data_IF_284159081431
#
_entry.id   IF_284159081431
#
_cell.length_a   1.000
_cell.length_b   1.000
_cell.length_c   1.000
_cell.angle_alpha   90.00
_cell.angle_beta   90.00
_cell.angle_gamma   90.00
#
_symmetry.space_group_name_H-M   'P 1'
#
loop_
_entity.id
_entity.type
_entity.pdbx_description
1 polymer ?
#
# COMPACT_ATOMS: atom_id res chain seq x y z
N UNK A 1 9.65 -15.18 -39.96
CA UNK A 1 10.39 -15.81 -39.01
C UNK A 1 10.49 -17.17 -39.07
N UNK A 2 11.80 -18.40 -39.63
CA UNK A 2 11.79 -19.78 -40.55
C UNK A 2 12.15 -20.43 -39.27
N UNK A 3 11.95 -21.71 -38.57
CA UNK A 3 11.84 -22.60 -38.17
C UNK A 3 12.89 -23.10 -37.80
N UNK A 4 13.60 -22.68 -38.68
CA UNK A 4 15.15 -23.59 -39.24
C UNK A 4 16.70 -22.80 -38.62
N UNK A 5 15.89 -21.37 -38.17
CA UNK A 5 16.87 -20.64 -37.52
C UNK A 5 17.20 -21.05 -36.01
N UNK A 6 16.02 -21.54 -34.77
CA UNK A 6 16.07 -21.67 -33.58
C UNK A 6 16.47 -23.04 -33.30
N UNK A 7 16.08 -24.17 -34.70
CA UNK A 7 17.07 -25.33 -34.43
C UNK A 7 18.57 -25.16 -34.56
N UNK A 8 18.87 -24.30 -35.43
CA UNK A 8 20.53 -24.04 -35.34
C UNK A 8 21.15 -23.61 -34.16
N UNK A 9 20.20 -22.69 -33.89
CA UNK A 9 20.16 -21.90 -32.71
C UNK A 9 20.70 -22.83 -31.52
N UNK A 10 20.10 -23.58 -31.40
CA UNK A 10 19.78 -25.11 -29.84
C UNK A 10 20.78 -25.79 -30.17
N UNK A 11 20.62 -26.56 -31.72
CA UNK A 11 22.10 -26.51 -32.33
C UNK A 11 23.88 -26.54 -31.29
N UNK A 12 23.67 -25.01 -31.80
CA UNK A 12 24.83 -24.06 -31.31
C UNK A 12 25.13 -24.12 -30.04
N UNK A 13 24.08 -23.88 -28.86
CA UNK A 13 23.93 -23.49 -27.69
C UNK A 13 24.06 -25.11 -26.75
N UNK A 14 24.12 -26.15 -27.43
CA UNK A 14 24.29 -27.20 -26.98
C UNK A 14 25.30 -28.16 -27.30
N UNK A 15 25.99 -27.51 -27.93
CA UNK A 15 27.96 -27.79 -28.73
C UNK A 15 28.83 -26.92 -27.95
N UNK A 16 28.00 -25.65 -27.52
CA UNK A 16 28.82 -24.72 -26.55
C UNK A 16 28.72 -25.09 -25.03
N UNK A 17 27.55 -25.20 -24.57
CA UNK A 17 27.29 -26.20 -23.31
C UNK A 17 28.34 -27.12 -23.32
N UNK A 18 28.64 -28.16 -24.07
CA UNK A 18 29.27 -29.43 -24.22
C UNK A 18 30.18 -28.99 -24.11
N UNK A 19 30.85 -28.00 -25.25
CA UNK A 19 32.19 -27.24 -24.76
C UNK A 19 32.61 -26.77 -23.34
N UNK A 20 31.69 -26.23 -22.41
CA UNK A 20 31.96 -25.60 -21.29
C UNK A 20 31.56 -26.50 -20.61
N UNK A 21 30.99 -27.47 -20.72
CA UNK A 21 31.07 -28.74 -19.51
C UNK A 21 32.50 -29.41 -19.51
N UNK A 22 33.19 -29.82 -20.78
CA UNK A 22 34.48 -30.44 -21.12
C UNK A 22 35.54 -29.27 -20.25
N UNK A 23 35.38 -27.98 -20.81
CA UNK A 23 36.71 -27.29 -19.88
C UNK A 23 36.64 -26.99 -18.20
N UNK A 24 35.25 -27.29 -17.56
CA UNK A 24 35.19 -27.10 -16.29
C UNK A 24 35.63 -28.72 -15.58
N UNK A 25 35.24 -29.93 -16.17
CA UNK A 25 35.70 -30.86 -15.90
C UNK A 25 37.41 -30.94 -16.38
N UNK A 26 38.03 -30.61 -17.48
CA UNK A 26 39.38 -30.76 -17.41
C UNK A 26 40.01 -29.98 -16.24
N UNK A 27 39.42 -28.81 -15.75
CA UNK A 27 40.09 -27.44 -14.91
C UNK A 27 39.93 -28.15 -13.34
N UNK A 28 38.65 -29.36 -13.15
CA UNK A 28 38.66 -29.71 -12.01
C UNK A 28 37.53 -29.04 -11.14
N UNK A 29 37.11 -28.30 -11.75
CA UNK A 29 35.96 -26.91 -11.07
C UNK A 29 34.82 -28.09 -10.99
N UNK A 30 34.15 -28.12 -10.07
CA UNK A 30 32.90 -28.26 -9.30
C UNK A 30 31.93 -27.54 -9.90
N UNK A 31 31.13 -28.37 -11.27
CA UNK A 31 30.17 -27.13 -11.80
C UNK A 31 28.45 -27.55 -11.65
N UNK A 32 28.88 -29.41 -10.98
CA UNK A 32 26.93 -30.15 -11.00
C UNK A 32 27.13 -29.59 -9.20
N UNK A 33 26.04 -29.28 -9.00
CA UNK A 33 25.40 -28.83 -7.74
C UNK A 33 24.93 -30.37 -7.69
N UNK A 34 25.78 -31.03 -6.32
CA UNK A 34 25.50 -32.02 -5.84
C UNK A 34 23.93 -32.56 -5.74
N UNK A 35 23.56 -33.34 -6.32
CA UNK A 35 22.25 -34.08 -6.48
C UNK A 35 21.75 -34.98 -5.25
N UNK A 36 22.63 -34.53 -4.20
CA UNK A 36 22.06 -34.87 -3.10
C UNK A 36 20.89 -34.46 -2.77
N UNK A 37 19.68 -35.11 -2.41
CA UNK A 37 18.23 -35.01 -2.27
C UNK A 37 18.72 -33.79 -0.38
N UNK A 38 18.70 -32.47 -0.90
CA UNK A 38 18.30 -31.85 0.33
C UNK A 38 17.73 -32.70 1.48
N UNK A 39 17.40 -32.20 2.53
CA UNK A 39 16.47 -33.35 3.56
C UNK A 39 15.74 -31.76 3.02
N UNK A 40 14.32 -32.44 3.00
CA UNK A 40 13.07 -31.42 2.66
C UNK A 40 12.84 -30.41 3.58
N UNK A 41 13.28 -29.33 2.86
CA UNK A 41 12.72 -28.21 3.82
C UNK A 41 11.56 -28.14 3.60
N UNK A 42 10.53 -28.67 4.21
CA UNK A 42 9.38 -28.49 4.38
C UNK A 42 9.34 -26.95 4.33
N UNK A 43 8.73 -26.80 2.96
CA UNK A 43 8.34 -25.40 2.72
C UNK A 43 7.06 -24.93 3.93
N UNK A 44 7.54 -23.92 4.64
CA UNK A 44 6.70 -23.64 5.80
C UNK A 44 5.52 -23.33 5.49
N UNK A 45 4.59 -24.21 5.69
CA UNK A 45 3.08 -24.37 5.80
C UNK A 45 2.40 -22.90 5.53
N UNK A 46 2.03 -22.51 4.39
CA UNK A 46 1.74 -20.82 3.99
C UNK A 46 0.44 -21.06 5.35
N UNK A 47 1.06 -19.74 6.08
CA UNK A 47 0.52 -19.83 7.37
C UNK A 47 -1.07 -19.41 6.80
N UNK A 48 -2.06 -20.13 7.04
CA UNK A 48 -3.24 -20.33 6.74
C UNK A 48 -4.03 -19.53 7.72
N UNK A 49 -4.01 -17.84 7.89
CA UNK A 49 -4.72 -17.30 8.46
C UNK A 49 -6.51 -17.04 8.42
N UNK A 50 -7.11 -17.63 9.26
CA UNK A 50 -8.46 -17.47 9.37
C UNK A 50 -9.05 -15.61 8.77
N UNK A 51 -10.07 -15.84 7.96
CA UNK A 51 -10.26 -14.24 8.05
C UNK A 51 -10.52 -13.14 9.16
N UNK A 52 -10.92 -13.78 9.99
CA UNK A 52 -10.44 -13.31 11.31
C UNK A 52 -9.47 -12.64 11.99
N UNK A 53 -8.53 -13.72 11.56
CA UNK A 53 -6.85 -13.25 12.36
C UNK A 53 -6.01 -12.36 11.17
N UNK A 54 -6.64 -12.66 9.76
CA UNK A 54 -5.89 -11.54 8.88
C UNK A 54 -6.43 -10.18 9.23
N UNK A 55 -7.91 -9.76 9.43
CA UNK A 55 -8.41 -8.50 9.74
C UNK A 55 -7.60 -8.15 11.21
N UNK A 56 -7.66 -9.12 12.11
CA UNK A 56 -7.13 -8.40 13.32
C UNK A 56 -5.07 -7.97 12.95
N UNK A 57 -4.42 -8.93 12.25
CA UNK A 57 -2.94 -8.94 11.66
C UNK A 57 -3.27 -7.02 11.04
N UNK A 58 -4.54 -7.24 10.23
CA UNK A 58 -4.42 -5.94 9.00
C UNK A 58 -4.74 -4.52 10.20
N UNK A 59 -5.29 -4.72 11.10
CA UNK A 59 -5.73 -3.83 12.21
C UNK A 59 -4.76 -3.15 13.40
N UNK A 60 -3.66 -5.12 13.56
CA UNK A 60 -2.87 -4.27 13.79
C UNK A 60 -1.45 -3.29 13.27
N UNK A 61 -1.33 -3.76 12.10
CA UNK A 61 -0.08 -2.97 11.15
C UNK A 61 -0.84 -1.62 10.59
N UNK A 62 -2.18 -1.38 10.29
CA UNK A 62 -2.52 -0.16 9.55
C UNK A 62 -3.62 1.05 10.57
N UNK A 63 -2.71 0.82 11.80
CA UNK A 63 -3.24 1.61 13.31
C UNK A 63 -3.85 3.14 12.85
N UNK A 64 -4.91 3.61 13.08
CA UNK A 64 -5.15 5.28 13.02
C UNK A 64 -6.33 5.56 13.59
N UNK A 65 -7.19 6.73 13.15
CA UNK A 65 -8.39 6.31 13.62
C UNK A 65 -9.40 5.31 13.41
N UNK A 66 -9.84 4.97 14.90
CA UNK A 66 -11.19 4.12 15.05
C UNK A 66 -12.40 4.85 15.06
N UNK A 67 -12.39 5.99 15.56
CA UNK A 67 -13.86 6.08 15.32
C UNK A 67 -14.32 6.90 14.24
N UNK A 68 -13.37 7.05 12.93
CA UNK A 68 -13.96 7.32 11.90
C UNK A 68 -12.79 7.18 10.67
N UNK A 69 -13.79 6.40 9.78
CA UNK A 69 -12.60 6.01 8.46
C UNK A 69 -12.81 6.96 6.82
N UNK A 70 -12.02 7.31 6.11
CA UNK A 70 -12.83 8.12 4.93
C UNK A 70 -13.07 6.56 3.65
N UNK A 71 -13.91 7.08 3.13
CA UNK A 71 -14.59 5.85 2.40
C UNK A 71 -14.42 6.43 0.83
N UNK A 72 -14.05 5.79 0.10
CA UNK A 72 -13.83 5.88 -1.45
C UNK A 72 -15.26 6.51 -2.14
N UNK A 73 -15.42 7.38 -2.73
CA UNK A 73 -16.45 7.78 -4.02
C UNK A 73 -15.93 7.98 -5.26
N UNK A 74 -16.48 7.38 -6.08
CA UNK A 74 -16.65 7.84 -7.50
C UNK A 74 -18.01 8.25 -8.13
N UNK A 75 -17.72 9.66 -9.07
CA UNK A 75 -18.66 10.68 -9.37
C UNK A 75 -18.99 9.56 -10.86
N UNK A 76 -19.90 10.44 -11.65
CA UNK A 76 -20.19 9.88 -12.63
C UNK A 76 -19.15 10.28 -13.92
N UNK A 77 -18.07 10.84 -13.86
CA UNK A 77 -17.31 10.87 -14.62
C UNK A 77 -15.90 10.28 -14.33
N UNK A 78 -15.16 9.72 -14.88
CA UNK A 78 -13.78 9.33 -14.59
C UNK A 78 -12.39 9.80 -13.68
N UNK A 79 -12.74 11.35 -14.32
CA UNK A 79 -11.92 12.17 -13.36
C UNK A 79 -12.03 12.89 -11.93
N UNK A 80 -13.35 12.13 -11.72
CA UNK A 80 -14.25 12.65 -10.24
C UNK A 80 -14.25 11.66 -9.18
N UNK A 81 -13.49 11.18 -8.71
CA UNK A 81 -13.37 10.57 -7.66
C UNK A 81 -12.68 11.03 -6.44
N UNK A 82 -12.75 10.44 -5.34
CA UNK A 82 -12.30 11.27 -4.58
C UNK A 82 -12.62 9.78 -2.60
N UNK A 83 -12.55 11.05 -1.84
CA UNK A 83 -12.27 10.26 -0.23
C UNK A 83 -13.20 11.33 0.14
N UNK A 84 -14.27 10.41 1.21
CA UNK A 84 -15.35 11.76 2.23
C UNK A 84 -15.38 10.79 3.53
N UNK A 85 -15.31 11.35 4.71
CA UNK A 85 -15.64 10.76 6.06
C UNK A 85 -16.59 10.02 6.32
N UNK A 86 -16.42 8.65 6.80
CA UNK A 86 -17.68 7.71 6.68
C UNK A 86 -19.03 8.21 7.38
N UNK A 87 -19.81 8.83 7.28
CA UNK A 87 -20.69 9.25 8.24
C UNK A 87 -22.45 8.75 7.84
N UNK A 88 -23.29 8.56 9.02
CA UNK A 88 -24.02 7.73 8.55
C UNK A 88 -25.45 8.90 8.32
N UNK A 89 -25.51 9.98 8.53
CA UNK A 89 -26.17 11.26 8.20
C UNK A 89 -25.97 11.76 6.64
N UNK A 90 -24.72 11.03 6.05
CA UNK A 90 -24.31 11.46 4.43
C UNK A 90 -24.79 10.36 3.66
N UNK A 91 -25.64 11.54 2.41
CA UNK A 91 -26.23 10.99 1.72
C UNK A 91 -26.04 9.79 0.51
N UNK A 92 -24.13 10.26 0.27
CA UNK A 92 -23.15 8.44 0.10
C UNK A 92 -23.33 7.46 0.26
N UNK A 93 -23.21 7.63 1.86
CA UNK A 93 -22.84 6.55 2.80
C UNK A 93 -24.06 6.06 3.21
N UNK A 94 -24.87 6.38 3.21
CA UNK A 94 -26.46 5.80 3.92
C UNK A 94 -27.27 4.75 2.57
N UNK A 95 -26.88 5.17 1.60
CA UNK A 95 -26.83 4.12 0.30
C UNK A 95 -26.28 2.58 0.64
N UNK A 96 -25.00 2.71 0.91
CA UNK A 96 -24.28 1.81 1.28
C UNK A 96 -24.81 0.92 2.28
N UNK A 97 -24.76 1.77 3.33
CA UNK A 97 -25.16 0.93 5.00
C UNK A 97 -26.40 0.81 5.61
N UNK A 98 -27.90 1.11 4.83
CA UNK A 98 -29.10 0.78 4.39
C UNK A 98 -29.45 -0.85 4.34
N UNK A 99 -28.63 -1.34 3.72
CA UNK A 99 -29.25 -3.03 3.59
C UNK A 99 -28.49 -4.06 4.35
N UNK A 100 -28.60 -3.69 5.52
CA UNK A 100 -29.01 -4.24 7.04
C UNK A 100 -30.38 -4.08 7.48
N UNK A 101 -31.18 -5.34 6.77
CA UNK A 101 -32.55 -5.55 7.50
C UNK A 101 -33.02 -5.00 8.94
N UNK A 102 -33.49 -4.19 9.45
CA UNK A 102 -33.77 -3.97 10.87
C UNK A 102 -34.43 -5.04 11.39
N UNK A 103 -33.92 -5.87 12.63
CA UNK A 103 -34.59 -6.67 13.37
C UNK A 103 -35.69 -6.57 13.57
N UNK A 104 -36.45 -6.97 13.43
CA UNK A 104 -38.38 -6.64 13.76
C UNK A 104 -38.41 -6.89 15.37
N UNK A 105 -38.16 -6.16 16.27
CA UNK A 105 -38.68 -6.08 17.44
C UNK A 105 -40.62 -5.70 17.21
N UNK A 106 -41.37 -5.96 18.13
CA UNK A 106 -42.59 -5.97 18.46
C UNK A 106 -42.83 -4.57 18.31
N UNK A 107 -44.09 -4.22 17.19
CA UNK A 107 -44.57 -2.54 16.61
C UNK A 107 -45.19 -2.27 18.10
N UNK A 108 -44.82 -1.06 19.30
CA UNK A 108 -45.89 -0.36 19.49
C UNK A 108 -46.11 0.55 18.32
N UNK A 109 -47.41 0.76 18.49
CA UNK A 109 -48.37 1.96 17.78
C UNK A 109 -48.55 3.03 18.60
N UNK A 110 -47.42 3.79 18.62
CA UNK A 110 -47.60 5.69 18.84
C UNK A 110 -46.73 6.71 18.04
N UNK A 111 -47.88 7.19 17.95
CA UNK A 111 -47.68 8.16 16.29
C UNK A 111 -46.74 9.06 17.16
N UNK A 112 -45.05 9.17 17.51
CA UNK A 112 -44.41 9.75 17.83
C UNK A 112 -43.57 10.19 15.81
N UNK A 113 -43.68 11.33 15.53
CA UNK A 113 -43.19 11.84 14.20
C UNK A 113 -42.08 11.64 13.91
N UNK A 114 -41.89 10.84 13.21
CA UNK A 114 -40.20 10.48 12.62
C UNK A 114 -39.61 11.22 12.57
N UNK A 115 -38.40 12.13 13.43
CA UNK A 115 -37.61 13.02 13.26
C UNK A 115 -37.19 12.99 11.66
N UNK A 116 -37.16 14.37 11.01
CA UNK A 116 -37.09 13.90 9.68
C UNK A 116 -34.98 14.11 9.55
N UNK A 117 -34.63 13.00 9.17
CA UNK A 117 -33.53 12.74 9.27
C UNK A 117 -32.64 13.87 9.06
N UNK A 118 -31.46 14.20 9.55
CA UNK A 118 -31.04 15.57 9.44
C UNK A 118 -29.48 14.76 8.48
N UNK A 119 -29.22 15.58 7.36
CA UNK A 119 -28.73 15.68 6.44
C UNK A 119 -27.66 16.39 6.08
N UNK A 120 -26.30 15.68 6.42
CA UNK A 120 -25.01 16.24 6.24
C UNK A 120 -24.96 16.80 4.40
N UNK A 121 -24.80 18.24 4.59
CA UNK A 121 -24.67 18.72 3.46
C UNK A 121 -23.61 18.43 2.59
N UNK A 122 -22.57 17.43 2.53
CA UNK A 122 -21.34 17.59 1.84
C UNK A 122 -21.86 17.80 0.17
N UNK A 123 -20.84 18.08 -0.43
CA UNK A 123 -19.51 18.44 0.09
C UNK A 123 -19.66 20.22 0.47
N UNK A 124 -20.95 20.72 0.18
CA UNK A 124 -20.86 22.27 0.98
C UNK A 124 -20.19 22.82 1.94
N UNK A 125 -20.74 21.80 3.10
CA UNK A 125 -19.81 21.78 4.66
C UNK A 125 -19.08 20.76 4.44
N UNK A 126 -17.81 20.99 5.36
CA UNK A 126 -16.73 19.74 5.68
C UNK A 126 -17.04 19.48 6.87
N UNK A 127 -17.03 18.25 6.87
CA UNK A 127 -17.29 16.99 7.78
C UNK A 127 -16.86 17.36 8.71
N UNK A 128 -15.90 18.11 9.40
CA UNK A 128 -15.23 18.55 10.38
C UNK A 128 -16.41 19.50 11.00
N UNK A 129 -16.65 20.88 9.98
CA UNK A 129 -17.26 21.31 10.88
C UNK A 129 -18.65 21.43 10.72
N UNK A 130 -19.18 19.79 10.85
CA UNK A 130 -20.91 19.86 10.51
C UNK A 130 -21.06 19.60 11.76
N UNK A 131 -22.38 20.13 11.97
CA UNK A 131 -23.02 19.71 13.73
C UNK A 131 -23.84 18.50 13.64
N UNK A 132 -24.25 17.94 12.40
CA UNK A 132 -25.03 17.58 12.07
C UNK A 132 -24.63 15.67 11.54
N UNK A 133 -22.85 15.79 11.72
CA UNK A 133 -22.41 14.88 11.54
C UNK A 133 -22.66 13.64 12.77
N UNK A 134 -22.90 12.54 12.47
CA UNK A 134 -22.55 10.65 12.60
C UNK A 134 -21.52 9.69 12.15
N UNK A 135 -20.74 10.13 12.79
CA UNK A 135 -19.28 9.39 12.28
C UNK A 135 -19.32 7.48 12.80
N UNK A 136 -19.10 7.12 11.17
CA UNK A 136 -19.06 5.47 11.54
C UNK A 136 -17.89 4.88 12.06
N UNK A 137 -17.51 4.56 13.02
CA UNK A 137 -16.53 3.19 13.34
C UNK A 137 -15.98 2.57 12.31
N UNK A 138 -14.76 2.51 12.55
CA UNK A 138 -13.87 1.61 11.17
C UNK A 138 -13.96 -0.20 11.92
N UNK A 139 -15.10 -0.61 11.77
CA UNK A 139 -15.01 -2.23 12.41
C UNK A 139 -14.48 -3.19 11.54
N UNK A 140 -14.87 -4.59 12.32
CA UNK A 140 -13.53 -5.38 11.43
C UNK A 140 -14.57 -5.77 9.96
N UNK A 141 -16.21 -5.41 10.06
CA UNK A 141 -16.79 -5.74 8.64
C UNK A 141 -16.18 -4.65 7.52
N UNK A 142 -15.91 -3.55 8.24
CA UNK A 142 -15.96 -2.67 6.89
C UNK A 142 -14.64 -2.88 6.47
N UNK A 143 -13.80 -3.54 7.53
CA UNK A 143 -11.99 -4.09 6.89
C UNK A 143 -12.61 -5.21 5.99
N UNK A 144 -13.37 -6.11 6.41
CA UNK A 144 -13.61 -7.33 5.63
C UNK A 144 -14.03 -6.77 3.98
N UNK A 145 -14.89 -5.77 3.90
CA UNK A 145 -15.26 -5.56 3.00
C UNK A 145 -14.48 -4.97 1.95
N UNK A 146 -13.73 -4.57 2.55
CA UNK A 146 -12.07 -3.89 1.75
C UNK A 146 -11.36 -4.97 0.91
N UNK A 147 -10.90 -5.75 1.93
CA UNK A 147 -10.05 -6.73 1.78
C UNK A 147 -11.01 -8.35 0.38
N UNK A 148 -12.22 -7.96 0.77
CA UNK A 148 -12.93 -8.88 -0.11
C UNK A 148 -13.32 -8.29 -1.07
N UNK A 149 -13.02 -6.81 -1.80
CA UNK A 149 -12.85 -6.18 -2.88
C UNK A 149 -14.29 -5.44 -2.84
N UNK A 150 -15.28 -5.33 -2.08
CA UNK A 150 -16.62 -4.88 -1.78
C UNK A 150 -16.67 -3.21 -1.97
N UNK A 151 -15.54 -3.08 -1.07
CA UNK A 151 -15.42 -0.76 -0.79
C UNK A 151 -14.20 -0.79 -1.02
N UNK A 152 -13.65 0.41 -1.26
CA UNK A 152 -12.31 0.80 -1.01
C UNK A 152 -12.22 2.19 0.52
N UNK A 153 -11.73 1.66 1.38
CA UNK A 153 -11.41 2.50 2.35
C UNK A 153 -9.79 3.28 2.39
N UNK A 154 -9.95 3.97 3.38
CA UNK A 154 -8.95 4.24 3.75
C UNK A 154 -8.66 5.00 5.16
N UNK A 155 -7.45 4.83 5.81
CA UNK A 155 -7.04 5.61 7.52
C UNK A 155 -7.05 7.04 7.21
N UNK A 156 -7.30 7.96 8.58
CA UNK A 156 -6.68 8.56 8.88
C UNK A 156 -5.27 8.05 10.29
N UNK A 157 -3.93 8.41 9.58
CA UNK A 157 -3.15 8.06 10.08
C UNK A 157 -2.58 9.20 12.14
N UNK A 158 -2.81 10.15 11.80
CA UNK A 158 -2.73 11.35 12.69
C UNK A 158 -4.08 10.83 14.11
N UNK A 159 -3.60 10.83 14.77
CA UNK A 159 -4.59 10.95 16.44
C UNK A 159 -4.72 12.05 17.27
N UNK A 160 -5.95 12.23 17.69
CA UNK A 160 -6.34 13.00 18.31
C UNK A 160 -5.40 13.59 19.64
N UNK A 161 -4.57 12.67 19.96
CA UNK A 161 -3.49 13.76 20.62
C UNK A 161 -1.59 13.46 20.12
N UNK A 162 -1.88 13.86 18.69
CA UNK A 162 -0.86 14.16 17.74
C UNK A 162 0.32 13.18 17.49
N UNK A 163 -0.17 12.21 17.73
CA UNK A 163 0.69 10.73 17.80
C UNK A 163 0.16 9.67 16.37
N UNK A 164 0.80 9.22 16.16
CA UNK A 164 0.27 7.62 14.89
C UNK A 164 1.01 6.92 15.30
N UNK A 165 0.76 5.51 14.77
CA UNK A 165 1.71 3.88 14.34
C UNK A 165 2.33 3.84 13.52
N UNK A 166 2.13 5.08 12.46
CA UNK A 166 3.06 3.77 11.56
C UNK A 166 3.61 5.79 10.84
N UNK A 167 4.29 5.55 9.80
CA UNK A 167 4.81 6.40 8.59
C UNK A 167 4.30 6.35 7.81
N UNK A 168 3.72 6.82 6.69
CA UNK A 168 4.52 5.89 5.25
C UNK A 168 4.33 7.21 4.26
N UNK A 169 5.32 6.62 3.56
CA UNK A 169 6.02 7.45 2.57
C UNK A 169 5.77 7.47 0.93
N UNK A 170 4.54 8.21 0.57
CA UNK A 170 4.01 8.14 -0.86
C UNK A 170 5.77 8.86 -2.12
N UNK A 171 5.75 7.84 -2.87
CA UNK A 171 6.11 8.01 -4.06
C UNK A 171 5.20 7.78 -5.37
N UNK A 172 4.97 8.55 -6.01
CA UNK A 172 4.22 8.72 -7.38
C UNK A 172 5.25 9.36 -8.59
N UNK A 173 4.68 9.47 -9.98
CA UNK A 173 5.26 9.93 -11.15
C UNK A 173 6.26 8.96 -11.86
N UNK A 174 7.13 9.83 -12.38
CA UNK A 174 7.97 8.94 -13.14
C UNK A 174 9.21 8.23 -11.82
N UNK A 175 9.83 7.19 -12.49
CA UNK A 175 10.83 6.82 -11.47
C UNK A 175 10.80 6.36 -10.03
N UNK A 176 9.66 6.46 -9.45
CA UNK A 176 9.10 6.05 -8.59
C UNK A 176 9.31 4.57 -7.68
N UNK A 177 9.39 3.44 -8.81
CA UNK A 177 10.63 1.98 -8.44
C UNK A 177 11.57 2.49 -7.75
N UNK A 178 12.47 3.34 -8.96
CA UNK A 178 14.01 3.30 -8.02
C UNK A 178 14.28 3.93 -7.58
N UNK A 179 13.25 5.19 -7.03
CA UNK A 179 13.61 6.26 -5.77
C UNK A 179 12.91 5.23 -4.61
N UNK A 180 11.85 4.77 -4.65
CA UNK A 180 11.36 3.78 -3.89
C UNK A 180 12.03 2.33 -3.26
N UNK A 181 12.66 2.28 -4.00
CA UNK A 181 13.86 1.09 -3.83
C UNK A 181 15.02 1.73 -2.99
N UNK A 182 15.53 2.95 -3.84
CA UNK A 182 16.51 3.50 -3.25
C UNK A 182 16.18 3.62 -1.44
N UNK A 183 14.78 4.00 -1.70
CA UNK A 183 14.73 4.80 -0.19
C UNK A 183 14.30 3.22 1.05
N UNK A 184 13.95 2.44 0.47
CA UNK A 184 14.43 0.74 1.10
C UNK A 184 15.36 0.25 1.38
N UNK A 185 16.46 0.25 0.88
CA UNK A 185 17.75 0.27 1.10
C UNK A 185 18.28 1.33 1.76
N UNK A 186 17.82 2.57 1.65
CA UNK A 186 18.47 3.07 2.87
C UNK A 186 18.08 2.87 4.12
N UNK A 187 16.79 2.76 4.57
CA UNK A 187 16.19 2.05 5.25
C UNK A 187 16.62 0.65 6.13
N UNK A 188 16.66 0.03 4.81
CA UNK A 188 17.82 -1.32 5.38
C UNK A 188 19.10 -0.98 5.92
N UNK A 189 20.04 0.05 5.60
CA UNK A 189 21.25 0.37 6.31
C UNK A 189 21.14 1.04 7.72
N UNK A 190 20.20 1.48 7.29
CA UNK A 190 19.88 2.53 8.94
C UNK A 190 18.86 1.48 10.62
N UNK A 191 19.10 0.17 9.54
CA UNK A 191 18.52 -1.16 10.31
C UNK A 191 16.82 -0.72 10.54
N UNK A 192 16.15 0.30 9.86
CA UNK A 192 14.90 0.61 9.78
C UNK A 192 14.03 -0.24 8.99
N UNK A 193 12.99 -1.21 9.89
CA UNK A 193 12.33 -1.73 9.05
C UNK A 193 11.01 -0.95 8.23
N UNK A 194 11.30 -1.52 6.97
CA UNK A 194 10.49 -0.88 6.14
C UNK A 194 9.51 -2.19 4.92
N UNK A 195 8.26 -1.57 4.73
CA UNK A 195 7.23 -2.39 3.92
C UNK A 195 6.98 -1.34 2.59
N UNK A 196 7.29 -2.04 1.26
CA UNK A 196 7.17 -1.58 0.13
C UNK A 196 5.30 -2.37 -0.51
N UNK A 197 4.58 -1.16 -0.81
CA UNK A 197 3.14 -1.47 -1.57
C UNK A 197 3.41 -0.60 -2.74
N UNK A 198 2.91 -1.18 -3.84
CA UNK A 198 2.57 -0.67 -4.95
C UNK A 198 1.36 -0.19 -4.81
N UNK A 199 1.31 1.39 -5.21
CA UNK A 199 -0.25 1.97 -5.24
C UNK A 199 -1.08 1.16 -6.01
N UNK A 200 -2.52 1.23 -5.57
CA UNK A 200 -3.67 1.35 -6.05
C UNK A 200 -4.22 0.82 -7.56
N UNK A 201 -3.38 2.47 -7.61
CA UNK A 201 -3.04 3.26 -9.60
C UNK A 201 -2.00 1.64 -10.20
N UNK A 202 -1.27 1.65 -9.51
CA UNK A 202 -0.10 0.83 -10.31
C UNK A 202 0.97 2.03 -10.75
N UNK A 203 0.80 3.52 -10.36
CA UNK A 203 1.91 4.11 -10.99
C UNK A 203 2.19 5.27 -9.85
N UNK A 204 2.62 4.24 -8.28
CA UNK A 204 3.05 4.81 -7.38
C UNK A 204 3.50 3.85 -6.52
N UNK A 205 3.94 3.61 -5.18
CA UNK A 205 4.37 3.16 -4.12
C UNK A 205 3.86 3.83 -2.79
N UNK A 206 4.14 3.05 -1.90
CA UNK A 206 4.03 3.75 -0.27
C UNK A 206 4.93 2.67 0.12
N UNK A 207 5.80 3.29 0.74
CA UNK A 207 6.77 2.59 1.67
C UNK A 207 6.18 3.07 3.37
N UNK A 208 5.96 2.06 4.12
CA UNK A 208 4.87 1.53 5.40
C UNK A 208 6.59 1.17 6.48
N UNK A 209 6.42 2.41 7.58
CA UNK A 209 7.13 2.20 8.42
C UNK A 209 6.18 1.77 9.74
N UNK A 210 6.14 0.83 10.64
CA UNK A 210 5.17 0.67 11.54
C UNK A 210 5.97 1.09 13.06
N UNK A 211 5.55 1.48 13.64
CA UNK A 211 6.44 1.69 15.38
C UNK A 211 5.55 0.64 16.39
N UNK A 212 6.15 0.08 17.21
CA UNK A 212 5.62 -0.90 18.46
C UNK A 212 4.75 0.04 19.37
N UNK A 213 4.63 1.69 19.06
CA UNK A 213 3.82 1.66 20.01
C UNK A 213 3.24 3.17 19.41
N UNK A 214 2.86 3.86 20.23
CA UNK A 214 2.30 5.59 19.84
C UNK A 214 3.69 6.47 19.49
N UNK A 215 4.36 7.01 18.27
CA UNK A 215 5.27 7.80 18.19
C UNK A 215 4.44 9.38 18.08
N UNK A 216 4.94 10.14 18.49
CA UNK A 216 4.56 11.77 17.93
C UNK A 216 4.52 11.95 16.50
N UNK A 217 4.02 12.81 16.27
CA UNK A 217 3.75 12.50 14.46
C UNK A 217 4.83 13.03 14.02
N UNK A 218 5.10 14.78 14.65
CA UNK A 218 6.09 15.33 14.31
C UNK A 218 7.81 14.33 14.28
N UNK A 219 7.79 13.18 15.24
CA UNK A 219 9.23 12.49 15.17
C UNK A 219 9.40 11.59 14.03
N UNK A 220 7.86 10.73 13.90
CA UNK A 220 7.76 9.97 13.05
C UNK A 220 7.94 10.67 11.34
N UNK A 221 7.62 12.20 11.07
CA UNK A 221 8.08 12.82 10.32
C UNK A 221 9.59 13.31 10.10
N UNK A 222 10.51 13.40 11.51
CA UNK A 222 11.76 13.70 10.81
C UNK A 222 12.51 12.63 10.81
N UNK A 223 11.77 11.56 11.40
CA UNK A 223 12.70 10.41 11.02
C UNK A 223 12.45 9.70 9.45
N UNK A 224 10.87 10.25 8.87
CA UNK A 224 10.88 9.99 7.01
C UNK A 224 11.85 11.20 6.52
N UNK A 225 11.74 12.61 7.20
CA UNK A 225 12.82 13.36 6.41
C UNK A 225 14.29 13.03 6.17
N UNK A 226 14.64 12.51 7.36
CA UNK A 226 16.21 11.99 7.73
C UNK A 226 16.47 10.96 6.53
N UNK A 227 15.37 10.03 6.47
CA UNK A 227 16.04 8.99 5.81
C UNK A 227 15.95 9.42 4.13
N UNK A 228 14.99 10.28 4.10
CA UNK A 228 14.89 10.96 2.56
C UNK A 228 16.39 11.78 2.29
N UNK A 229 16.77 12.58 2.77
CA UNK A 229 18.05 13.13 3.63
C UNK A 229 19.37 12.36 2.92
N UNK A 230 19.56 11.34 3.98
CA UNK A 230 20.23 9.88 3.50
C UNK A 230 20.15 9.29 2.20
N UNK A 231 19.34 9.42 1.58
CA UNK A 231 18.92 8.74 0.66
C UNK A 231 19.61 9.42 -0.98
N UNK A 232 19.17 10.72 -0.78
CA UNK A 232 19.82 11.55 -1.73
C UNK A 232 21.06 11.81 -1.39
N UNK A 233 21.78 11.73 -0.17
CA UNK A 233 23.10 11.47 -0.28
C UNK A 233 23.75 10.28 -0.93
N UNK A 234 23.34 9.39 -0.25
CA UNK A 234 23.81 8.01 -0.76
C UNK A 234 23.73 7.66 -2.41
N UNK A 235 22.82 8.20 -2.99
CA UNK A 235 22.40 8.01 -4.58
C UNK A 235 22.83 9.12 -5.34
N UNK A 236 23.46 10.17 -4.32
CA UNK A 236 24.11 11.10 -5.16
C UNK A 236 23.27 12.36 -5.70
N UNK A 237 22.21 12.25 -5.62
CA UNK A 237 20.85 12.70 -6.13
C UNK A 237 20.58 13.57 -5.30
N UNK A 238 20.08 15.29 -6.10
CA UNK A 238 19.60 16.31 -5.16
C UNK A 238 18.42 15.97 -4.60
N UNK A 239 17.76 15.43 -5.21
CA UNK A 239 16.25 14.60 -4.72
C UNK A 239 15.77 13.86 -5.18
N UNK A 240 14.61 13.09 -4.44
CA UNK A 240 13.68 12.14 -5.13
C UNK A 240 12.69 12.70 -5.93
N UNK A 241 12.50 12.76 -6.83
CA UNK A 241 11.70 13.44 -7.77
C UNK A 241 10.27 12.89 -7.89
N UNK A 242 10.06 11.46 -7.31
CA UNK A 242 9.50 10.48 -7.58
C UNK A 242 8.23 11.32 -5.61
N UNK A 243 9.05 11.25 -4.82
CA UNK A 243 8.91 11.59 -3.65
C UNK A 243 7.83 12.58 -3.36
N UNK A 244 6.48 12.69 -3.10
CA UNK A 244 5.34 13.44 -2.89
C UNK A 244 5.01 14.18 -1.53
N UNK A 245 4.74 13.13 -0.76
CA UNK A 245 4.49 13.39 0.75
C UNK A 245 4.87 12.20 2.03
N UNK A 246 4.69 12.45 3.06
CA UNK A 246 4.40 11.72 4.53
C UNK A 246 2.82 11.91 5.05
N UNK A 247 2.86 10.35 5.43
CA UNK A 247 1.91 10.45 5.99
C UNK A 247 1.85 9.73 7.53
N UNK A 248 1.37 10.34 8.79
CA UNK A 248 0.96 11.59 8.84
C UNK A 248 1.56 13.12 7.78
N UNK A 249 0.90 13.91 7.56
CA UNK A 249 1.13 15.18 6.41
C UNK A 249 1.35 16.12 7.47
N UNK A 250 1.24 16.51 8.76
CA UNK A 250 1.24 17.25 9.62
C UNK A 250 1.57 16.64 10.98
N UNK A 251 1.85 17.45 12.04
CA UNK A 251 2.39 17.28 12.90
C UNK A 251 1.32 17.53 14.62
N UNK A 252 0.42 17.81 14.05
CA UNK A 252 -0.66 18.35 15.36
C UNK A 252 -2.12 18.03 14.33
N UNK A 253 -2.80 17.43 15.19
CA UNK A 253 -4.34 17.31 15.08
C UNK A 253 -4.92 18.88 14.43
N UNK A 254 -5.90 19.18 12.91
CA UNK A 254 -6.25 20.42 13.15
C UNK A 254 -7.42 20.15 13.95
N UNK A 255 -8.00 21.56 14.12
CA UNK A 255 -8.95 21.80 14.87
C UNK A 255 -10.65 21.27 14.21
N UNK A 256 -10.92 20.56 14.57
CA UNK A 256 -12.38 19.83 14.32
C UNK A 256 -11.92 18.77 13.08
N UNK A 257 -11.02 18.41 12.80
CA UNK A 257 -10.31 17.81 11.50
C UNK A 257 -10.31 16.35 12.04
N UNK A 258 -9.55 15.60 11.02
CA UNK A 258 -9.77 14.40 10.67
C UNK A 258 -7.97 13.75 10.66
N UNK A 259 -6.77 15.31 10.15
CA UNK A 259 -5.82 15.01 9.26
C UNK A 259 -6.02 14.82 7.91
N UNK A 260 -4.93 14.08 7.11
CA UNK A 260 -4.74 13.72 5.81
C UNK A 260 -5.14 12.15 6.46
N UNK A 261 -5.61 12.03 5.07
CA UNK A 261 -5.46 9.84 4.21
C UNK A 261 -4.79 9.35 3.96
N UNK A 262 -4.54 8.37 4.22
CA UNK A 262 -3.82 7.52 3.58
C UNK A 262 -4.98 6.37 3.19
N UNK A 263 -5.10 6.06 1.73
CA UNK A 263 -5.32 4.42 1.24
C UNK A 263 -5.21 3.59 1.61
N UNK A 264 -5.77 2.79 2.35
CA UNK A 264 -5.63 1.25 3.15
C UNK A 264 -5.17 0.60 1.66
N UNK A 265 -4.26 -0.57 1.80
CA UNK A 265 -3.48 -1.35 1.28
C UNK A 265 -4.55 -3.25 1.12
N UNK A 266 -4.40 -3.66 -0.05
CA UNK A 266 -4.47 -5.06 0.06
C UNK A 266 -5.93 -5.14 -0.53
N UNK A 267 -6.61 -3.93 -0.97
CA UNK A 267 -7.89 -4.55 -1.60
C UNK A 267 -7.94 -5.32 -2.61
N UNK A 268 -8.95 -6.06 -3.12
CA UNK A 268 -8.90 -7.29 -3.43
C UNK A 268 -8.41 -6.88 -5.19
N UNK A 269 -8.78 -5.85 -6.09
CA UNK A 269 -8.92 -5.83 -6.99
C UNK A 269 -7.40 -5.55 -7.59
N UNK A 270 -6.36 -4.18 -7.10
CA UNK A 270 -5.14 -4.44 -6.99
C UNK A 270 -4.29 -5.58 -6.59
N UNK A 271 -5.16 -5.79 -5.59
CA UNK A 271 -3.96 -7.30 -5.41
C UNK A 271 -4.32 -8.10 -6.44
N UNK A 272 -5.41 -8.38 -7.11
CA UNK A 272 -5.43 -9.71 -8.47
C UNK A 272 -4.64 -8.96 -9.50
N UNK A 273 -4.65 -7.43 -9.28
CA UNK A 273 -3.51 -6.98 -10.28
C UNK A 273 -2.14 -6.99 -10.16
N UNK A 274 -1.88 -6.99 -9.22
CA UNK A 274 0.07 -7.26 -8.25
C UNK A 274 0.29 -6.48 -8.05
N UNK A 275 -0.60 -5.53 -7.34
CA UNK A 275 -0.74 -4.27 -6.94
C UNK A 275 -0.82 -4.70 -4.86
N UNK A 276 0.78 -5.48 -5.06
CA UNK A 276 0.49 -6.14 -3.65
C UNK A 276 1.70 -5.81 -2.63
N UNK A 277 1.28 -5.47 -1.15
CA UNK A 277 2.36 -5.03 0.07
C UNK A 277 3.45 -6.14 0.21
N UNK A 278 4.57 -5.82 -0.16
CA UNK A 278 5.46 -6.86 -0.23
C UNK A 278 6.62 -6.82 0.88
N UNK A 279 6.64 -7.50 1.70
CA UNK A 279 8.14 -7.44 2.66
C UNK A 279 8.92 -7.89 1.70
N UNK A 280 9.64 -6.91 0.86
CA UNK A 280 10.49 -7.04 0.16
C UNK A 280 10.81 -8.77 -0.37
N UNK A 281 10.30 -8.94 -2.00
CA UNK A 281 10.85 -9.82 -2.85
C UNK A 281 11.74 -8.36 -3.98
N UNK A 282 12.68 -9.28 -5.17
CA UNK A 282 13.51 -8.23 -5.68
C UNK A 282 12.90 -8.08 -6.95
N UNK A 283 12.37 -6.95 -7.07
CA UNK A 283 12.45 -6.71 -8.67
C UNK A 283 13.50 -6.79 -9.54
N UNK A 284 13.27 -7.20 -10.78
CA UNK A 284 13.94 -7.56 -12.09
C UNK A 284 14.52 -6.10 -11.68
N UNK A 285 16.23 -6.30 -11.52
CA UNK A 285 17.14 -5.62 -12.16
C UNK A 285 17.58 -5.16 -13.64
N UNK A 286 16.05 -4.22 -14.21
CA UNK A 286 16.40 -3.32 -15.21
C UNK A 286 17.63 -3.10 -15.95
N UNK A 287 18.41 -3.53 -16.73
CA UNK A 287 19.72 -3.15 -17.35
C UNK A 287 19.63 -1.75 -17.40
N UNK A 288 20.31 -0.60 -17.28
CA UNK A 288 20.56 0.49 -17.99
C UNK A 288 20.86 0.17 -19.22
N UNK A 289 19.95 0.64 -20.20
CA UNK A 289 20.46 1.10 -21.75
C UNK A 289 21.25 2.02 -21.79
N UNK A 290 22.64 1.57 -21.69
CA UNK A 290 23.63 2.61 -22.25
C UNK A 290 23.59 3.28 -23.33
N UNK A 291 23.04 4.52 -22.72
CA UNK A 291 23.22 5.97 -23.89
C UNK A 291 24.73 5.42 -24.79
N UNK A 292 24.16 5.55 -26.26
CA UNK A 292 25.22 5.75 -26.99
C UNK A 292 25.53 7.40 -27.02
N UNK A 293 26.37 7.64 -26.86
CA UNK A 293 26.94 8.95 -26.89
C UNK A 293 27.27 9.12 -28.71
N UNK A 294 25.91 9.93 -29.01
CA UNK A 294 26.28 10.82 -30.54
C UNK A 294 26.78 12.03 -30.73
N UNK A 295 28.37 11.79 -30.94
CA UNK A 295 29.26 12.99 -31.27
C UNK A 295 28.47 13.48 -32.66
N UNK A 296 27.61 14.76 -32.19
CA UNK A 296 28.05 15.70 -32.91
C UNK A 296 29.15 16.77 -33.85
N UNK A 297 29.62 16.66 -34.68
CA UNK A 297 30.88 17.75 -35.08
C UNK A 297 30.11 19.01 -35.14
#
# INVERSE_FOLDING_TARGET
MSPKSEHSELSALKAENARLTALLESHGIEWRQSTEPSPTIREPEPIRLSAAEKIALFRKLFRGRTDVYPVRWEGKTPDRSGYAPACANDRFTRRKHSRSKPTQGPRIIGSLSEPQAVICRKPTIKCGDCGNRDLIPLSDDVIYKHLSGAHTVGVYPLLEDDSCYFLAVDFDQEDWRDDARAFMESCHELGIPGALEISRSGRGAHVWIFFSGRVPARDARQLGSAIVSYTCSRTRQLELTSYDRMFPSQDTMPNGGFGNLIALPLQRAPRDNGCMAGATPGFPRHRHRRHRHHRWR
#
